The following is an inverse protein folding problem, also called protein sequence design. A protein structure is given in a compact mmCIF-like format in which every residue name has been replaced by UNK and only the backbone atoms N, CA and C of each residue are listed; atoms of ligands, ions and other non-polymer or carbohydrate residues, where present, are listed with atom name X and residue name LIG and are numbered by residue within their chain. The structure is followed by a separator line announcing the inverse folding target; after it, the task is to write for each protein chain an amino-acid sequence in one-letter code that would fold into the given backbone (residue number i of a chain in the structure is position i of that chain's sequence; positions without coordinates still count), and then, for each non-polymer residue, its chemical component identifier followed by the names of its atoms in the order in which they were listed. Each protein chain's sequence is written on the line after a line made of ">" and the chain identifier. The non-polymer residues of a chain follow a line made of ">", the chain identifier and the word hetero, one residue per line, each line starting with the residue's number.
data_IF_983262162568
#
_entry.id   IF_983262162568
#
_cell.length_a   1.000
_cell.length_b   1.000
_cell.length_c   1.000
_cell.angle_alpha   90.00
_cell.angle_beta   90.00
_cell.angle_gamma   90.00
#
_symmetry.space_group_name_H-M   'P 1'
#
loop_
_entity.id
_entity.type
_entity.pdbx_description
1 polymer ?
#
# COMPACT_ATOMS: atom_id res chain seq x y z
N UNK A 1 -58.58 5.11 12.12
CA UNK A 1 -57.70 4.47 12.98
C UNK A 1 -56.13 5.90 13.57
N UNK A 2 -56.58 6.63 14.53
CA UNK A 2 -55.67 7.61 14.25
C UNK A 2 -55.09 7.96 15.39
N UNK A 3 -53.50 8.38 15.40
CA UNK A 3 -52.94 8.82 16.37
C UNK A 3 -51.91 8.14 17.53
N UNK A 4 -50.67 8.12 18.52
CA UNK A 4 -50.33 9.48 18.08
C UNK A 4 -48.61 9.69 17.86
N UNK A 5 -48.56 10.82 18.02
CA UNK A 5 -47.18 11.16 17.36
C UNK A 5 -46.68 11.33 18.91
N UNK A 6 -45.37 11.25 19.30
CA UNK A 6 -44.64 11.64 20.20
C UNK A 6 -43.27 12.01 20.08
N UNK A 7 -43.01 13.52 20.28
CA UNK A 7 -42.35 14.54 21.19
C UNK A 7 -40.93 14.25 21.71
N UNK A 8 -40.67 15.10 20.84
CA UNK A 8 -39.01 15.57 21.10
C UNK A 8 -38.53 15.29 22.78
N UNK A 9 -37.88 15.96 23.13
CA UNK A 9 -36.10 16.45 22.24
C UNK A 9 -34.83 16.48 23.58
N UNK A 10 -33.87 16.17 23.13
CA UNK A 10 -32.25 15.64 23.85
C UNK A 10 -31.22 16.08 23.34
N UNK A 11 -30.93 17.77 23.26
CA UNK A 11 -29.63 18.55 22.95
C UNK A 11 -28.78 17.71 24.36
N UNK A 12 -27.71 17.14 23.79
CA UNK A 12 -26.97 17.42 24.58
C UNK A 12 -25.46 17.69 24.38
N UNK A 13 -25.61 19.51 24.77
CA UNK A 13 -24.67 20.22 24.39
C UNK A 13 -23.52 19.53 25.15
N UNK A 14 -22.56 18.99 24.94
CA UNK A 14 -21.21 18.59 25.53
C UNK A 14 -20.14 20.00 24.64
N UNK A 15 -20.17 20.71 25.64
CA UNK A 15 -19.37 22.04 25.66
C UNK A 15 -17.95 21.64 26.31
N UNK A 16 -17.04 20.41 25.01
CA UNK A 16 -15.72 20.04 24.93
C UNK A 16 -14.74 21.36 25.13
N UNK A 17 -14.38 21.58 26.06
CA UNK A 17 -13.19 22.52 27.16
C UNK A 17 -12.15 21.85 26.13
N UNK A 18 -11.52 22.95 25.15
CA UNK A 18 -10.19 23.17 24.61
C UNK A 18 -9.08 22.74 25.19
N UNK A 19 -8.41 21.80 24.97
CA UNK A 19 -7.12 22.42 26.56
C UNK A 19 -6.16 22.70 25.93
N UNK A 20 -5.38 23.93 26.75
CA UNK A 20 -4.71 24.67 26.22
C UNK A 20 -3.15 23.85 25.67
N UNK A 21 -3.00 24.36 24.46
CA UNK A 21 -1.88 24.48 23.83
C UNK A 21 -0.47 24.70 24.79
N UNK A 22 0.21 23.68 25.25
CA UNK A 22 1.37 24.20 25.85
C UNK A 22 2.10 25.01 24.74
N UNK A 23 2.09 26.30 25.26
CA UNK A 23 4.01 27.37 24.82
C UNK A 23 4.76 26.19 24.57
N UNK A 24 5.29 25.79 23.79
CA UNK A 24 6.39 25.60 23.13
C UNK A 24 7.82 26.55 23.42
N UNK A 25 8.41 26.44 24.68
CA UNK A 25 9.54 27.53 24.67
C UNK A 25 10.24 27.27 23.07
N UNK A 26 10.53 28.52 22.30
CA UNK A 26 11.37 28.47 21.79
C UNK A 26 12.73 28.35 22.28
N UNK A 27 13.47 27.29 22.88
CA UNK A 27 14.83 27.34 23.19
C UNK A 27 15.90 27.86 22.21
N UNK A 28 16.28 29.22 22.78
CA UNK A 28 17.39 29.91 21.73
C UNK A 28 18.49 28.93 21.30
N UNK A 29 19.14 29.70 19.89
CA UNK A 29 19.90 28.74 19.49
C UNK A 29 21.04 27.79 19.97
N UNK A 30 21.21 26.48 19.57
CA UNK A 30 22.26 25.74 19.50
C UNK A 30 22.91 25.86 18.34
N UNK A 31 24.84 26.73 18.00
CA UNK A 31 25.13 26.63 17.19
C UNK A 31 25.48 25.22 16.26
N UNK A 32 25.18 25.49 14.97
CA UNK A 32 25.52 23.90 14.53
C UNK A 32 27.04 23.82 13.81
N UNK A 33 28.08 23.53 14.66
CA UNK A 33 29.34 23.36 15.14
C UNK A 33 29.03 22.44 13.55
N UNK A 34 29.25 22.96 12.32
CA UNK A 34 29.72 22.43 11.16
C UNK A 34 31.26 21.70 10.89
N UNK A 35 30.82 20.18 11.40
CA UNK A 35 31.65 19.25 11.33
C UNK A 35 31.82 18.70 10.22
N UNK A 36 32.77 19.96 9.18
CA UNK A 36 33.64 18.69 8.18
C UNK A 36 34.24 17.56 8.50
N UNK A 37 33.73 16.42 7.99
CA UNK A 37 34.89 15.60 7.78
C UNK A 37 34.76 14.48 6.78
N UNK A 38 34.92 15.18 5.53
CA UNK A 38 35.17 14.78 4.20
C UNK A 38 36.24 13.47 4.81
N UNK A 39 35.70 12.26 4.54
CA UNK A 39 35.73 11.01 4.88
C UNK A 39 36.42 10.29 3.35
N UNK A 40 37.09 10.69 2.80
CA UNK A 40 37.75 9.68 1.16
C UNK A 40 36.97 8.30 0.92
N UNK A 41 35.62 8.08 0.49
CA UNK A 41 35.08 6.31 0.26
C UNK A 41 35.81 6.18 -0.67
N UNK A 42 36.41 5.30 -0.10
CA UNK A 42 37.54 4.37 -0.37
C UNK A 42 36.38 3.33 -1.13
N UNK A 43 36.32 3.44 -2.64
CA UNK A 43 35.63 2.46 -3.41
C UNK A 43 35.78 1.23 -3.40
N UNK A 44 35.57 0.05 -2.45
CA UNK A 44 35.98 -0.89 -2.57
C UNK A 44 34.76 -1.10 -3.39
N UNK A 45 34.66 -1.40 -4.76
CA UNK A 45 34.28 -2.10 -5.70
C UNK A 45 34.27 -3.33 -5.30
N UNK A 46 34.05 -4.39 -4.45
CA UNK A 46 33.57 -5.59 -4.38
C UNK A 46 32.69 -6.03 -5.18
N UNK A 47 33.17 -6.29 -6.68
CA UNK A 47 32.40 -7.03 -7.05
C UNK A 47 32.33 -8.55 -6.78
N UNK A 48 30.55 -8.49 -6.74
CA UNK A 48 30.32 -9.82 -6.27
C UNK A 48 30.42 -11.11 -7.59
N UNK A 49 31.61 -11.08 -8.04
CA UNK A 49 31.20 -11.56 -8.72
C UNK A 49 31.50 -13.87 -8.03
N UNK A 50 30.56 -14.54 -9.15
CA UNK A 50 30.53 -16.04 -8.13
C UNK A 50 30.08 -15.93 -6.98
N UNK A 51 28.61 -16.49 -7.39
CA UNK A 51 27.22 -16.89 -5.93
C UNK A 51 26.27 -16.68 -6.33
N UNK A 52 25.59 -17.14 -7.55
CA UNK A 52 23.86 -16.97 -7.82
C UNK A 52 23.60 -17.70 -7.14
N UNK A 53 22.97 -17.92 -5.72
CA UNK A 53 22.75 -18.65 -4.51
C UNK A 53 22.55 -17.99 -3.48
N UNK A 54 21.85 -17.34 -2.64
CA UNK A 54 20.00 -17.83 -2.76
C UNK A 54 19.47 -16.51 -2.65
N UNK A 55 18.98 -15.58 -3.52
CA UNK A 55 17.82 -14.70 -3.18
C UNK A 55 16.62 -15.28 -3.61
N UNK A 56 16.63 -15.98 -3.22
CA UNK A 56 15.22 -16.92 -2.93
C UNK A 56 14.91 -16.61 -1.56
N UNK A 57 14.47 -15.33 -1.29
CA UNK A 57 13.40 -14.62 -0.29
C UNK A 57 12.78 -15.73 -0.04
N UNK A 58 12.26 -16.05 0.82
CA UNK A 58 11.14 -17.04 1.35
C UNK A 58 9.98 -16.67 1.10
N UNK A 59 9.46 -16.74 0.11
CA UNK A 59 7.82 -16.89 0.06
C UNK A 59 7.13 -17.33 0.89
N UNK A 60 7.54 -18.23 1.62
CA UNK A 60 7.10 -18.79 2.56
C UNK A 60 6.52 -18.00 3.89
N UNK A 61 6.97 -16.87 4.40
CA UNK A 61 7.04 -16.28 5.24
C UNK A 61 6.14 -14.78 5.32
N UNK A 62 6.00 -13.95 4.18
CA UNK A 62 5.21 -12.93 3.81
C UNK A 62 3.57 -12.90 3.97
N UNK A 63 3.03 -12.00 5.08
CA UNK A 63 2.39 -11.85 5.26
C UNK A 63 0.97 -11.92 3.86
N UNK A 64 0.15 -12.77 4.13
CA UNK A 64 -0.50 -12.82 2.95
C UNK A 64 -1.40 -11.69 2.32
N UNK A 65 -1.87 -10.58 3.37
CA UNK A 65 -2.38 -9.56 3.46
C UNK A 65 -0.99 -8.37 2.45
N UNK A 66 -0.04 -9.01 2.72
CA UNK A 66 1.55 -7.67 1.82
C UNK A 66 1.38 -8.02 0.70
N UNK A 67 1.39 -9.46 0.53
CA UNK A 67 1.01 -10.30 -1.22
C UNK A 67 0.02 -9.67 -1.95
N UNK A 68 -1.65 -9.79 -1.53
CA UNK A 68 -2.45 -8.90 -2.36
C UNK A 68 -2.43 -7.62 -2.26
N UNK A 69 -1.76 -6.97 -1.63
CA UNK A 69 -1.72 -5.05 -1.71
C UNK A 69 -1.16 -5.38 -2.66
N UNK A 70 0.60 -5.87 -2.44
CA UNK A 70 1.23 -5.53 -3.70
C UNK A 70 0.94 -5.95 -4.80
N UNK A 71 -0.04 -7.15 -4.85
CA UNK A 71 0.03 -7.57 -6.33
C UNK A 71 -1.13 -6.73 -7.34
N UNK A 72 -2.22 -6.25 -6.04
CA UNK A 72 -3.04 -4.91 -6.38
C UNK A 72 -2.55 -3.50 -6.79
N UNK A 73 -1.69 -2.95 -6.33
CA UNK A 73 -0.77 -2.01 -6.44
C UNK A 73 0.18 -2.51 -8.22
N UNK A 74 0.45 -3.35 -8.21
CA UNK A 74 0.67 -3.76 -9.21
C UNK A 74 -0.27 -4.00 -10.59
N UNK A 75 -0.96 -4.51 -10.36
CA UNK A 75 -2.09 -4.84 -11.24
C UNK A 75 -2.65 -3.34 -11.74
N UNK A 76 -3.00 -2.36 -10.80
CA UNK A 76 -3.33 -0.90 -11.80
C UNK A 76 -2.46 0.08 -11.36
N UNK A 77 -1.04 -0.20 -11.21
CA UNK A 77 -0.07 0.94 -12.04
C UNK A 77 0.16 1.87 -11.17
N UNK A 78 -0.39 1.86 -9.56
CA UNK A 78 -0.49 2.43 -8.50
C UNK A 78 1.06 2.89 -7.63
N UNK A 79 1.45 3.99 -7.47
CA UNK A 79 2.56 3.85 -6.37
C UNK A 79 1.92 3.64 -5.43
N UNK A 80 2.76 3.34 -4.32
CA UNK A 80 2.05 3.29 -2.47
C UNK A 80 1.77 4.64 -2.40
N UNK A 81 2.38 5.51 -2.39
CA UNK A 81 1.88 7.18 -1.88
C UNK A 81 0.50 7.55 -2.49
N UNK A 82 0.53 7.11 -3.54
CA UNK A 82 -0.52 7.68 -4.89
C UNK A 82 -1.75 6.61 -4.17
N UNK A 83 -1.53 5.60 -4.19
CA UNK A 83 -2.84 4.94 -3.06
C UNK A 83 -2.95 5.02 -1.81
N UNK A 84 -2.13 5.55 -0.96
CA UNK A 84 -2.20 6.08 0.64
C UNK A 84 -2.93 7.80 0.12
N UNK A 85 -2.62 8.33 -0.81
CA UNK A 85 -3.62 9.32 -0.71
C UNK A 85 -5.06 9.29 -1.04
N UNK A 86 -5.19 8.30 -2.16
CA UNK A 86 -6.65 7.98 -2.15
C UNK A 86 -7.33 7.27 -1.60
N UNK A 87 -6.73 6.37 -0.44
CA UNK A 87 -7.05 5.21 0.95
C UNK A 87 -7.39 6.34 2.06
N UNK A 88 -7.01 7.02 1.99
CA UNK A 88 -6.66 8.61 3.35
C UNK A 88 -5.52 7.85 4.31
N UNK A 89 -4.65 7.23 4.04
CA UNK A 89 -3.47 6.26 4.70
C UNK A 89 -2.25 7.31 4.88
N UNK A 90 -1.72 6.97 5.99
CA UNK A 90 -0.26 7.32 6.02
C UNK A 90 0.45 6.52 5.34
N UNK A 91 1.64 6.75 4.58
CA UNK A 91 2.61 6.06 3.77
C UNK A 91 3.58 5.55 4.38
N UNK A 92 4.33 6.06 5.95
CA UNK A 92 4.94 5.73 6.45
C UNK A 92 4.35 4.41 7.71
N UNK A 93 3.13 4.41 8.04
CA UNK A 93 2.76 3.33 8.67
C UNK A 93 2.10 2.07 7.27
N UNK A 94 2.08 2.58 6.17
CA UNK A 94 1.60 1.36 5.24
C UNK A 94 2.61 0.62 4.93
N UNK A 95 4.37 1.32 4.76
CA UNK A 95 5.30 0.48 4.17
C UNK A 95 5.71 -0.26 5.50
N UNK A 96 5.14 -0.30 6.43
CA UNK A 96 5.91 -1.23 7.81
C UNK A 96 4.93 -1.98 7.39
N UNK A 97 3.33 -2.50 7.64
CA UNK A 97 2.90 -3.19 7.11
C UNK A 97 3.11 -4.34 5.96
N UNK A 98 3.42 -3.34 5.00
CA UNK A 98 3.78 -4.18 3.66
C UNK A 98 5.47 -4.87 3.42
N UNK A 99 5.97 -4.58 4.69
CA UNK A 99 7.43 -4.91 5.66
C UNK A 99 7.08 -5.89 6.40
N UNK A 100 5.71 -6.39 6.80
CA UNK A 100 5.58 -7.10 8.03
C UNK A 100 6.03 -6.88 9.53
N UNK A 101 6.40 -5.08 9.06
CA UNK A 101 7.18 -4.55 10.68
C UNK A 101 6.30 -4.42 11.63
N UNK A 102 4.43 -3.70 11.16
CA UNK A 102 3.45 -4.25 11.77
C UNK A 102 2.26 -4.72 11.58
N UNK A 103 1.36 -4.87 12.30
CA UNK A 103 -0.03 -5.73 11.73
C UNK A 103 -0.50 -4.82 10.95
N UNK A 104 -1.44 -5.69 10.09
CA UNK A 104 -2.44 -4.67 9.19
C UNK A 104 -3.38 -4.29 10.23
N UNK A 105 -3.96 -3.29 9.59
CA UNK A 105 -5.12 -2.38 10.46
C UNK A 105 -6.44 -3.19 10.83
N UNK A 106 -6.65 -2.96 12.11
CA UNK A 106 -8.25 -4.11 12.36
C UNK A 106 -9.59 -3.03 12.03
N UNK A 107 -9.39 -2.13 11.75
CA UNK A 107 -10.56 -1.52 11.30
C UNK A 107 -10.94 -1.96 9.90
N UNK A 108 -12.25 -2.62 10.01
CA UNK A 108 -13.44 -3.47 8.44
C UNK A 108 -13.49 -1.94 7.65
N UNK A 109 -13.90 -1.05 8.39
CA UNK A 109 -14.03 -0.08 7.07
C UNK A 109 -12.53 0.44 6.56
N UNK A 110 -11.87 0.58 7.02
CA UNK A 110 -10.38 1.04 6.19
C UNK A 110 -9.88 -0.29 5.43
N UNK A 111 -10.03 -1.40 5.77
CA UNK A 111 -9.80 -2.60 4.99
C UNK A 111 -11.24 -2.79 2.95
N UNK A 112 -11.50 -2.34 3.63
CA UNK A 112 -12.82 -1.96 2.86
C UNK A 112 -12.11 -1.09 1.97
N UNK A 113 -11.86 0.23 1.94
CA UNK A 113 -12.11 1.31 1.17
C UNK A 113 -10.40 0.92 0.93
N UNK A 114 -9.53 -0.19 1.28
CA UNK A 114 -8.28 -0.51 0.66
C UNK A 114 -8.90 -1.23 -0.34
N UNK A 115 -9.38 -2.07 -0.41
CA UNK A 115 -10.24 -3.19 -1.21
C UNK A 115 -10.77 -2.60 -2.25
N UNK A 116 -11.59 -1.31 -2.39
CA UNK A 116 -12.12 -0.81 -2.73
C UNK A 116 -10.79 0.56 -4.45
N UNK A 117 -10.09 0.57 -3.44
CA UNK A 117 -9.28 1.74 -4.30
C UNK A 117 -8.04 0.88 -5.14
N UNK A 118 -8.24 -0.67 -4.35
CA UNK A 118 -7.16 -1.68 -5.39
C UNK A 118 -8.13 -2.78 -6.75
N UNK A 119 -9.59 -2.25 -6.18
CA UNK A 119 -10.88 -3.54 -7.00
C UNK A 119 -10.11 -4.71 -6.38
N UNK A 120 -9.94 -5.14 -5.68
CA UNK A 120 -10.08 -6.43 -4.82
C UNK A 120 -11.36 -6.89 -3.99
N UNK A 121 -11.29 -8.19 -3.66
CA UNK A 121 -12.74 -8.33 -2.87
C UNK A 121 -12.58 -7.62 -1.18
N UNK A 122 -13.30 -7.34 -0.93
CA UNK A 122 -13.72 -7.05 0.19
C UNK A 122 -13.40 -7.60 1.30
N UNK A 123 -14.19 -9.34 1.38
CA UNK A 123 -13.86 -10.45 2.16
C UNK A 123 -12.43 -11.23 1.99
N UNK A 124 -12.21 -10.80 0.77
CA UNK A 124 -10.70 -11.89 0.60
C UNK A 124 -9.41 -10.83 1.09
N UNK A 125 -9.81 -9.93 1.33
CA UNK A 125 -8.95 -8.78 1.87
C UNK A 125 -8.35 -8.67 3.93
N UNK A 126 -9.90 -8.70 4.34
CA UNK A 126 -10.06 -8.84 5.41
C UNK A 126 -9.61 -10.15 6.21
N UNK A 127 -10.05 -11.49 4.99
CA UNK A 127 -9.44 -12.76 5.65
C UNK A 127 -8.19 -12.70 5.80
N UNK A 128 -6.98 -12.25 4.43
CA UNK A 128 -5.52 -12.48 4.28
C UNK A 128 -4.72 -11.57 5.58
N UNK A 129 -5.73 -10.49 6.03
CA UNK A 129 -5.33 -9.48 7.24
C UNK A 129 -5.52 -10.27 8.78
N UNK A 130 -5.89 -11.79 8.57
CA UNK A 130 -6.04 -12.36 9.77
C UNK A 130 -7.33 -12.36 10.52
N UNK A 131 -8.35 -11.47 9.71
CA UNK A 131 -9.93 -11.34 10.38
C UNK A 131 -11.07 -12.12 10.01
N UNK A 132 -11.87 -12.18 10.86
CA UNK A 132 -13.38 -12.18 9.95
C UNK A 132 -13.90 -11.55 10.55
N UNK A 133 -14.82 -11.38 8.99
CA UNK A 133 -15.71 -10.58 8.37
C UNK A 133 -16.84 -10.77 8.94
N UNK A 134 -17.48 -9.44 9.39
CA UNK A 134 -18.60 -9.31 10.28
C UNK A 134 -20.32 -9.96 9.17
N UNK A 135 -19.95 -9.84 8.06
CA UNK A 135 -20.92 -10.55 6.95
C UNK A 135 -20.58 -12.26 7.08
N UNK A 136 -19.66 -13.26 7.95
CA UNK A 136 -19.99 -14.54 8.43
C UNK A 136 -20.00 -14.68 9.68
N UNK A 137 -20.91 -13.52 10.69
CA UNK A 137 -21.36 -13.97 12.00
C UNK A 137 -21.97 -14.52 11.84
N UNK A 138 -23.02 -15.11 10.58
CA UNK A 138 -24.18 -16.41 10.37
C UNK A 138 -23.52 -17.41 9.94
N UNK A 139 -21.95 -17.74 10.23
CA UNK A 139 -21.06 -19.04 10.06
C UNK A 139 -21.33 -19.74 11.51
N UNK A 140 -21.05 -18.82 12.72
CA UNK A 140 -21.72 -19.41 14.48
C UNK A 140 -22.67 -19.73 14.33
N UNK A 141 -23.53 -19.46 14.03
CA UNK A 141 -25.43 -19.90 14.46
C UNK A 141 -25.46 -21.43 14.04
N UNK A 142 -24.75 -21.34 12.59
CA UNK A 142 -25.33 -22.82 11.90
C UNK A 142 -24.04 -24.21 11.78
N UNK A 143 -23.90 -24.70 12.71
CA UNK A 143 -23.21 -25.89 12.70
C UNK A 143 -22.62 -26.63 11.61
N UNK A 144 -23.60 -26.82 10.62
CA UNK A 144 -23.46 -27.89 9.35
C UNK A 144 -22.78 -26.73 8.40
N UNK A 145 -22.72 -25.53 8.24
CA UNK A 145 -22.11 -24.82 7.26
C UNK A 145 -20.89 -24.51 8.05
N UNK A 146 -20.53 -24.33 9.29
CA UNK A 146 -19.21 -24.61 9.88
C UNK A 146 -18.36 -25.11 9.42
N UNK A 147 -19.14 -26.90 9.70
CA UNK A 147 -18.46 -28.33 9.20
C UNK A 147 -18.02 -28.60 7.90
N UNK A 148 -18.95 -27.48 7.20
CA UNK A 148 -18.52 -27.83 5.63
C UNK A 148 -17.51 -26.54 5.21
N UNK A 149 -17.48 -25.61 5.64
CA UNK A 149 -16.07 -24.84 5.57
C UNK A 149 -14.77 -25.64 5.72
N UNK A 150 -15.03 -25.84 7.71
CA UNK A 150 -14.02 -26.90 7.71
C UNK A 150 -13.47 -27.80 7.57
N UNK A 151 -14.15 -28.58 6.73
CA UNK A 151 -13.84 -30.29 5.98
C UNK A 151 -13.38 -29.29 4.27
N UNK A 152 -14.06 -28.13 3.57
CA UNK A 152 -13.77 -28.27 2.54
C UNK A 152 -11.88 -27.52 3.02
N UNK A 153 -11.71 -26.40 4.21
CA UNK A 153 -10.50 -25.56 4.14
C UNK A 153 -9.42 -27.01 4.72
N UNK A 154 -9.71 -27.57 5.30
CA UNK A 154 -8.24 -28.67 6.15
C UNK A 154 -8.50 -29.65 5.15
N UNK A 155 -9.27 -30.41 4.01
CA UNK A 155 -8.83 -31.17 3.13
C UNK A 155 -7.56 -30.79 2.25
N UNK A 156 -7.45 -29.59 2.66
CA UNK A 156 -5.63 -29.03 2.43
C UNK A 156 -5.62 -29.54 0.26
N UNK A 157 -6.69 -29.02 -0.51
CA UNK A 157 -6.68 -29.23 -1.37
C UNK A 157 -6.23 -28.02 -2.00
N UNK A 158 -5.03 -27.89 -2.75
CA UNK A 158 -4.14 -27.16 -2.93
C UNK A 158 -5.19 -26.10 -4.05
N UNK A 159 -6.03 -25.56 -3.98
CA UNK A 159 -6.51 -24.85 -5.22
C UNK A 159 -5.20 -24.57 -6.35
N UNK A 160 -5.37 -25.46 -7.15
CA UNK A 160 -4.48 -25.72 -7.71
C UNK A 160 -4.40 -23.62 -8.43
N UNK A 161 -3.48 -22.91 -7.80
CA UNK A 161 -3.69 -21.75 -8.16
C UNK A 161 -3.58 -22.24 -9.83
N UNK A 162 -5.28 -21.20 -10.59
CA UNK A 162 -5.66 -21.79 -11.73
C UNK A 162 -3.90 -21.40 -12.97
N UNK A 163 -4.15 -22.35 -13.18
CA UNK A 163 -2.29 -22.62 -13.65
C UNK A 163 -1.91 -21.69 -14.92
N UNK A 164 -1.16 -21.26 -14.77
CA UNK A 164 -0.83 -19.76 -15.49
C UNK A 164 -1.21 -19.00 -16.11
N UNK A 165 -2.45 -18.41 -15.89
CA UNK A 165 -3.37 -17.83 -16.99
C UNK A 165 -2.31 -17.83 -17.96
N UNK A 166 -2.42 -18.60 -19.38
CA UNK A 166 -0.87 -18.17 -19.94
C UNK A 166 -1.15 -16.99 -20.43
N UNK A 167 0.12 -15.78 -19.75
CA UNK A 167 0.08 -15.02 -20.57
C UNK A 167 0.69 -14.89 -21.91
N UNK A 168 -0.97 -14.40 -22.75
CA UNK A 168 -0.91 -14.88 -24.36
C UNK A 168 0.09 -14.12 -24.39
N UNK A 169 1.36 -14.17 -25.21
CA UNK A 169 2.46 -13.65 -25.52
C UNK A 169 1.78 -12.61 -26.20
N UNK A 170 2.21 -12.04 -25.28
CA UNK A 170 2.19 -10.30 -25.64
C UNK A 170 2.30 -9.89 -27.00
N UNK A 171 0.77 -9.40 -27.99
CA UNK A 171 1.40 -9.24 -29.23
C UNK A 171 2.22 -8.50 -28.94
N UNK A 172 3.58 -8.74 -30.28
CA UNK A 172 4.35 -8.11 -30.53
C UNK A 172 4.45 -6.26 -30.60
N UNK A 173 4.28 -5.20 -29.58
CA UNK A 173 3.75 -4.69 -29.95
C UNK A 173 4.28 -3.45 -31.16
N UNK A 174 3.88 -2.67 -31.75
CA UNK A 174 4.15 -2.48 -32.84
C UNK A 174 5.53 -1.67 -33.00
N UNK A 175 6.37 -2.20 -33.59
CA UNK A 175 7.58 -1.58 -33.79
C UNK A 175 7.80 0.23 -33.45
N UNK A 176 8.26 0.59 -32.55
CA UNK A 176 8.31 2.26 -32.34
C UNK A 176 9.02 2.51 -33.72
N UNK A 177 8.33 3.81 -34.41
CA UNK A 177 9.07 4.20 -35.47
C UNK A 177 10.30 4.45 -34.95
N UNK A 178 10.89 5.06 -35.92
CA UNK A 178 12.37 5.59 -35.63
C UNK A 178 12.35 6.95 -35.11
N UNK A 179 12.93 7.27 -34.52
CA UNK A 179 12.64 8.63 -33.86
C UNK A 179 13.26 9.83 -34.90
N UNK A 180 12.68 10.65 -35.79
CA UNK A 180 13.73 11.22 -36.75
C UNK A 180 14.45 12.03 -36.15
N UNK A 181 15.80 12.03 -37.13
CA UNK A 181 16.84 12.18 -36.43
C UNK A 181 16.80 13.73 -35.55
N UNK A 182 16.58 14.68 -34.80
CA UNK A 182 16.98 15.87 -34.88
C UNK A 182 18.41 16.29 -35.32
N UNK A 183 18.21 16.98 -36.24
CA UNK A 183 19.61 17.74 -37.04
C UNK A 183 19.45 19.09 -35.97
N UNK A 184 20.91 18.58 -35.52
CA UNK A 184 20.81 19.58 -34.36
C UNK A 184 21.77 20.62 -35.40
N UNK A 185 20.70 21.76 -35.56
CA UNK A 185 20.99 22.97 -36.28
C UNK A 185 21.94 23.67 -35.79
N UNK A 186 23.59 24.07 -36.19
CA UNK A 186 24.20 25.19 -35.44
C UNK A 186 23.35 26.80 -35.50
N UNK A 187 23.59 26.54 -34.06
CA UNK A 187 23.29 27.95 -33.94
C UNK A 187 24.45 29.17 -34.32
N UNK A 188 24.06 29.93 -35.42
CA UNK A 188 24.98 30.79 -35.55
C UNK A 188 24.88 31.86 -34.87
N UNK A 189 25.98 32.20 -33.69
CA UNK A 189 26.13 34.08 -33.26
C UNK A 189 25.16 34.72 -33.42
N UNK A 190 24.14 35.43 -32.32
CA UNK A 190 23.78 36.43 -32.76
C UNK A 190 25.03 37.66 -32.35
N UNK A 191 25.42 38.14 -33.08
CA UNK A 191 26.37 39.39 -32.96
C UNK A 191 26.25 40.27 -31.40
N UNK A 192 27.32 41.03 -31.09
CA UNK A 192 27.47 41.96 -30.13
C UNK A 192 27.04 43.43 -30.91
N UNK A 193 25.67 43.65 -30.18
CA UNK A 193 25.26 45.08 -30.88
C UNK A 193 24.17 45.17 -29.34
N UNK A 194 24.71 45.91 -28.42
CA UNK A 194 24.05 46.60 -27.97
C UNK A 194 25.10 47.21 -26.44
N UNK A 195 25.57 47.89 -26.93
CA UNK A 195 26.05 49.38 -26.49
C UNK A 195 25.91 50.38 -26.13
#
# INVERSE_FOLDING_TARGET
>A
MTRPASSRPGGCSTSRTRPSTPTIGRRPGTPWTATSRNSPRARRSRSCASGARCCATSVASRDPFALRVEAGLRGRGLTLRGFCRAAGLDASFFSKVLAGKRSPPSDEGMLRRIAEVLGLDAVELIVAAGRIPAEWSALWDDAVLFKEVHARASTGGRVTPMGPIACGRRPAGPRRPPEPQTEILPHKGLSEELL
#
